data_IF_657960228172
#
_entry.id   IF_657960228172
#
_cell.length_a   1.000
_cell.length_b   1.000
_cell.length_c   1.000
_cell.angle_alpha   90.00
_cell.angle_beta   90.00
_cell.angle_gamma   90.00
#
_symmetry.space_group_name_H-M   'P 1'
#
loop_
_entity.id
_entity.type
_entity.pdbx_description
1 polymer ?
#
# COMPACT_ATOMS: atom_id res chain seq x y z
N UNK A 1 20.83 -2.71 21.89
CA UNK A 1 21.04 -3.12 20.57
C UNK A 1 19.73 -4.18 19.88
N UNK A 2 19.34 -3.96 19.55
CA UNK A 2 18.15 -4.52 18.44
C UNK A 2 17.95 -6.37 18.71
N UNK A 3 17.33 -6.90 19.30
CA UNK A 3 17.57 -8.38 19.33
C UNK A 3 17.46 -8.90 17.87
N UNK A 4 17.92 -10.29 17.91
CA UNK A 4 17.82 -10.41 16.61
C UNK A 4 16.62 -11.12 16.15
N UNK A 5 15.47 -10.98 16.69
CA UNK A 5 14.02 -11.09 16.15
C UNK A 5 13.41 -9.62 15.81
N UNK A 6 13.68 -8.12 15.77
CA UNK A 6 14.15 -6.82 15.58
C UNK A 6 15.18 -7.15 14.00
N UNK A 7 16.03 -7.45 13.94
CA UNK A 7 16.79 -7.32 13.21
C UNK A 7 16.73 -8.08 11.71
N UNK A 8 16.07 -9.41 11.61
CA UNK A 8 15.54 -9.61 10.56
C UNK A 8 14.20 -9.32 10.87
N UNK A 9 12.99 -8.54 11.60
CA UNK A 9 12.07 -7.85 10.82
C UNK A 9 12.49 -6.58 9.71
N UNK A 10 13.51 -5.75 9.94
CA UNK A 10 14.06 -4.98 9.54
C UNK A 10 14.68 -5.11 8.31
N UNK A 11 15.84 -6.57 7.94
CA UNK A 11 16.00 -7.08 6.80
C UNK A 11 14.46 -7.50 5.07
N UNK A 12 13.77 -7.72 6.77
CA UNK A 12 12.51 -8.00 5.74
C UNK A 12 11.90 -6.75 5.16
N UNK A 13 11.27 -5.88 5.97
CA UNK A 13 10.86 -4.72 5.78
C UNK A 13 11.81 -4.13 4.56
N UNK A 14 13.23 -3.78 4.71
CA UNK A 14 13.64 -3.18 3.81
C UNK A 14 13.74 -3.95 2.29
N UNK A 15 13.62 -5.42 2.15
CA UNK A 15 13.63 -6.52 1.16
C UNK A 15 12.40 -6.01 0.41
N UNK A 16 11.25 -6.42 0.94
CA UNK A 16 9.63 -6.06 0.67
C UNK A 16 9.30 -4.43 0.21
N UNK A 17 10.16 -3.26 0.54
CA UNK A 17 10.13 -2.21 0.58
C UNK A 17 10.74 -1.67 -0.47
N UNK A 18 11.68 -2.19 -1.03
CA UNK A 18 12.24 -2.44 -2.55
C UNK A 18 11.75 -2.92 -3.13
N UNK A 19 11.02 -4.06 -2.99
CA UNK A 19 10.21 -4.83 -3.91
C UNK A 19 9.33 -4.44 -4.65
N UNK A 20 8.17 -4.06 -3.40
CA UNK A 20 7.18 -3.01 -3.76
C UNK A 20 7.68 -1.33 -4.74
N UNK A 21 8.79 -1.03 -4.72
CA UNK A 21 9.20 -0.02 -5.11
C UNK A 21 9.29 0.13 -6.58
N UNK A 22 9.46 -1.28 -6.71
CA UNK A 22 9.65 -1.92 -8.71
C UNK A 22 8.45 -1.98 -9.26
N UNK A 23 7.08 -2.51 -7.94
CA UNK A 23 5.95 -2.73 -9.21
C UNK A 23 5.21 -1.23 -9.90
N UNK A 24 5.53 -0.31 -9.45
CA UNK A 24 4.78 1.17 -10.65
C UNK A 24 5.56 1.07 -11.80
N UNK A 25 6.74 -0.10 -12.03
CA UNK A 25 7.40 0.20 -13.18
C UNK A 25 6.89 -1.02 -13.83
N UNK A 26 6.74 -2.26 -13.49
CA UNK A 26 6.74 -3.64 -13.57
C UNK A 26 5.05 -3.38 -14.34
N UNK A 27 4.46 -2.95 -13.33
CA UNK A 27 2.93 -2.89 -13.48
C UNK A 27 2.65 -2.15 -15.03
N UNK A 28 3.68 -1.05 -15.36
CA UNK A 28 3.02 0.32 -16.56
C UNK A 28 3.78 -1.04 -18.11
N UNK A 29 4.69 -1.92 -17.83
CA UNK A 29 4.51 -2.98 -18.78
C UNK A 29 3.85 -3.72 -18.95
N UNK A 30 3.10 -4.39 -18.14
CA UNK A 30 2.05 -5.44 -17.94
C UNK A 30 0.61 -4.61 -18.69
N UNK A 31 0.06 -3.21 -18.16
CA UNK A 31 -0.63 -2.58 -18.54
C UNK A 31 -0.80 -2.25 -20.09
N UNK A 32 0.33 -1.99 -20.66
CA UNK A 32 0.00 -2.03 -21.80
C UNK A 32 -0.45 -3.23 -22.86
N UNK A 33 -0.65 -4.56 -21.97
CA UNK A 33 -1.49 -5.85 -22.48
C UNK A 33 -2.37 -6.10 -21.84
N UNK A 34 -2.43 -5.78 -20.60
CA UNK A 34 -3.81 -6.55 -19.81
C UNK A 34 -4.48 -4.94 -18.95
N UNK A 35 -5.66 -4.79 -19.25
CA UNK A 35 -6.34 -4.19 -18.45
C UNK A 35 -5.96 -4.19 -16.85
N UNK A 36 -6.41 -3.01 -16.32
CA UNK A 36 -5.82 -2.82 -14.67
C UNK A 36 -6.30 -3.65 -13.75
N UNK A 37 -7.89 -3.93 -13.94
CA UNK A 37 -8.55 -4.49 -13.17
C UNK A 37 -8.74 -6.20 -14.08
N UNK A 38 -8.40 -6.81 -14.62
CA UNK A 38 -7.89 -8.10 -15.07
C UNK A 38 -5.96 -8.00 -14.71
N UNK A 39 -5.40 -7.34 -14.69
CA UNK A 39 -3.37 -7.79 -13.70
C UNK A 39 -4.06 -7.82 -12.82
N UNK A 40 -4.56 -6.84 -12.00
CA UNK A 40 -4.61 -7.23 -10.38
C UNK A 40 -5.56 -8.32 -10.17
N UNK A 41 -7.00 -8.66 -10.85
CA UNK A 41 -7.44 -10.04 -10.25
C UNK A 41 -6.79 -11.10 -10.48
N UNK A 42 -5.84 -11.43 -11.68
CA UNK A 42 -5.25 -12.25 -11.91
C UNK A 42 -4.27 -12.35 -11.19
N UNK A 43 -3.41 -11.61 -10.49
CA UNK A 43 -2.15 -11.58 -9.51
C UNK A 43 -2.76 -11.42 -8.30
N UNK A 44 -3.87 -11.44 -7.95
CA UNK A 44 -4.33 -11.42 -6.27
C UNK A 44 -5.01 -12.88 -6.45
N UNK A 45 -5.66 -13.23 -7.15
CA UNK A 45 -6.19 -14.91 -6.96
C UNK A 45 -5.12 -15.79 -7.08
N UNK A 46 -3.66 -15.53 -7.96
CA UNK A 46 -2.77 -16.12 -7.91
C UNK A 46 -2.02 -16.33 -6.61
N UNK A 47 -2.46 -15.36 -6.14
CA UNK A 47 -1.38 -15.02 -4.71
C UNK A 47 -2.08 -15.71 -3.56
N UNK A 48 -3.53 -15.26 -3.78
CA UNK A 48 -4.55 -15.54 -2.70
C UNK A 48 -4.18 -17.46 -2.70
N UNK A 49 -4.71 -17.89 -4.15
CA UNK A 49 -3.99 -19.50 -4.58
C UNK A 49 -3.13 -20.10 -3.91
N UNK A 50 -1.68 -19.34 -4.31
CA UNK A 50 -0.61 -19.70 -3.47
C UNK A 50 -0.32 -19.52 -1.87
N UNK A 51 -1.07 -18.22 -1.15
CA UNK A 51 -1.03 -18.18 0.20
C UNK A 51 -2.03 -19.56 0.73
N UNK A 52 -2.72 -19.87 -0.04
CA UNK A 52 -3.73 -21.05 0.67
C UNK A 52 -3.10 -22.32 0.43
N UNK A 53 -2.24 -22.30 -0.17
CA UNK A 53 -1.12 -23.78 -0.49
C UNK A 53 -0.14 -23.50 0.71
N UNK A 54 0.37 -22.61 1.00
CA UNK A 54 1.21 -22.60 1.94
C UNK A 54 0.49 -22.41 3.53
N UNK A 55 -0.41 -22.44 3.27
CA UNK A 55 -1.58 -22.13 5.09
C UNK A 55 -1.86 -23.39 5.29
N UNK A 56 -1.66 -24.42 3.96
CA UNK A 56 -2.23 -25.64 4.42
C UNK A 56 -1.21 -26.30 4.85
N UNK A 57 -0.24 -26.26 4.42
CA UNK A 57 1.15 -26.91 5.18
C UNK A 57 1.62 -26.55 6.36
N UNK A 58 1.50 -25.24 6.75
CA UNK A 58 1.79 -24.06 7.70
C UNK A 58 0.96 -24.28 9.27
N UNK A 59 -0.16 -23.88 9.35
CA UNK A 59 -1.14 -23.48 9.70
C UNK A 59 -2.55 -23.17 9.41
N UNK A 60 -3.01 -24.39 8.93
CA UNK A 60 -4.41 -24.70 8.26
C UNK A 60 -5.55 -24.80 9.70
N UNK A 61 -4.84 -25.30 10.63
CA UNK A 61 -6.10 -25.15 11.83
C UNK A 61 -6.31 -23.74 12.58
N UNK A 62 -5.37 -23.21 12.70
CA UNK A 62 -6.02 -21.70 13.15
C UNK A 62 -6.98 -21.38 12.07
N UNK A 63 -6.49 -21.50 10.47
CA UNK A 63 -7.94 -20.87 9.71
C UNK A 63 -9.17 -21.96 9.45
N UNK A 64 -9.00 -23.13 9.93
CA UNK A 64 -10.31 -23.84 10.21
C UNK A 64 -11.33 -23.38 11.93
N UNK A 65 -10.70 -22.38 12.37
CA UNK A 65 -11.07 -22.25 13.51
C UNK A 65 -11.62 -20.72 13.51
N UNK A 66 -11.55 -20.06 12.25
CA UNK A 66 -12.26 -18.94 12.05
C UNK A 66 -13.89 -18.77 12.32
N UNK A 67 -14.38 -17.59 12.62
CA UNK A 67 -15.78 -17.58 12.98
C UNK A 67 -16.43 -16.26 12.05
N UNK A 68 -17.59 -16.48 11.84
CA UNK A 68 -18.22 -15.36 10.88
C UNK A 68 -17.75 -13.60 11.06
N UNK A 69 -17.59 -13.83 12.61
CA UNK A 69 -17.26 -12.60 13.10
C UNK A 69 -15.45 -12.21 12.11
N UNK A 70 -15.15 -12.89 12.80
CA UNK A 70 -13.52 -12.78 11.44
C UNK A 70 -13.83 -12.76 10.14
N UNK A 71 -14.62 -13.32 9.68
CA UNK A 71 -14.95 -13.01 8.11
C UNK A 71 -15.20 -11.77 7.84
N UNK A 72 -16.01 -10.45 8.95
CA UNK A 72 -16.18 -9.16 8.49
C UNK A 72 -15.06 -8.73 8.78
N UNK A 73 -14.57 -9.12 9.80
CA UNK A 73 -13.17 -8.33 9.71
C UNK A 73 -12.13 -8.37 8.49
N UNK A 74 -12.37 -9.78 8.05
CA UNK A 74 -11.13 -9.65 7.00
C UNK A 74 -11.43 -9.62 5.56
N UNK A 75 -12.92 -9.60 5.42
CA UNK A 75 -13.21 -8.60 4.40
C UNK A 75 -12.94 -6.68 4.53
N UNK A 76 -13.18 -6.49 5.52
CA UNK A 76 -12.57 -4.90 5.77
C UNK A 76 -11.19 -5.11 4.96
N UNK A 77 -10.52 -5.70 5.57
CA UNK A 77 -9.19 -6.01 5.66
C UNK A 77 -8.69 -5.90 3.77
N UNK A 78 -9.77 -7.50 3.46
CA UNK A 78 -9.67 -7.70 1.88
C UNK A 78 -10.52 -6.25 0.47
N UNK A 79 -11.34 -5.29 1.35
CA UNK A 79 -11.60 -4.44 0.32
C UNK A 79 -10.75 -3.36 0.46
N UNK A 80 -10.15 -2.68 2.07
CA UNK A 80 -8.87 -1.88 2.06
C UNK A 80 -7.86 -1.97 1.61
N UNK A 81 -7.21 -2.96 1.62
CA UNK A 81 -5.47 -3.37 1.15
C UNK A 81 -6.10 -4.11 -0.21
N UNK A 82 -7.00 -4.82 -0.74
CA UNK A 82 -6.76 -5.41 -2.26
C UNK A 82 -8.03 -4.50 -3.07
N UNK A 83 -8.67 -4.69 -2.96
CA UNK A 83 -9.96 -3.31 -3.15
C UNK A 83 -9.73 -1.80 -3.96
N UNK A 84 -9.51 -1.72 -3.05
CA UNK A 84 -9.26 -0.26 -2.69
C UNK A 84 -7.63 0.20 -3.10
N UNK A 85 -7.12 -0.39 -1.96
CA UNK A 85 -5.47 0.11 -2.32
C UNK A 85 -4.89 -0.53 -3.50
N UNK A 86 -4.81 -1.87 -3.33
CA UNK A 86 -4.21 -2.66 -4.85
C UNK A 86 -5.34 -2.52 -6.24
N UNK A 87 -6.47 -2.34 -6.06
CA UNK A 87 -7.54 -2.26 -7.26
C UNK A 87 -7.16 -0.62 -7.71
N UNK A 88 -6.83 0.29 -6.95
CA UNK A 88 -7.15 1.45 -7.49
C UNK A 88 -5.47 2.11 -7.58
N UNK A 89 -4.02 1.17 -6.94
CA UNK A 89 -2.71 1.75 -7.36
C UNK A 89 -2.89 1.24 -9.05
N UNK A 90 -3.36 -0.05 -9.39
CA UNK A 90 -2.79 -0.41 -10.40
C UNK A 90 -4.26 0.39 -11.76
N UNK A 91 -5.20 0.52 -11.39
CA UNK A 91 -6.11 1.53 -12.04
C UNK A 91 -5.62 3.35 -12.26
N UNK A 92 -4.87 3.79 -11.21
CA UNK A 92 -4.04 5.14 -10.52
C UNK A 92 -2.95 5.13 -11.74
N UNK A 93 -1.91 3.24 -11.77
CA UNK A 93 -0.91 3.70 -12.73
C UNK A 93 -1.21 3.41 -14.34
N UNK A 94 -2.38 3.19 -14.53
CA UNK A 94 -2.82 3.27 -15.92
C UNK A 94 -3.52 4.80 -16.44
N UNK A 95 -3.57 5.58 -15.54
CA UNK A 95 -4.29 6.54 -15.61
C UNK A 95 -3.30 7.60 -15.10
N UNK A 96 -2.19 7.49 -14.65
CA UNK A 96 -0.71 8.19 -14.46
C UNK A 96 0.42 7.68 -15.34
N UNK A 97 1.70 7.91 -14.61
CA UNK A 97 3.12 7.90 -14.79
C UNK A 97 3.25 6.96 -13.61
N UNK A 98 4.61 6.11 -13.60
CA UNK A 98 5.05 4.91 -12.65
C UNK A 98 5.81 5.98 -11.95
N UNK A 99 6.51 7.36 -12.31
CA UNK A 99 6.88 7.98 -11.30
C UNK A 99 6.40 8.91 -10.23
N UNK A 100 5.14 9.54 -10.93
CA UNK A 100 4.08 9.64 -10.02
C UNK A 100 3.30 8.66 -8.90
N UNK A 101 2.96 7.56 -9.30
CA UNK A 101 2.80 6.50 -8.89
C UNK A 101 3.58 6.06 -7.65
N UNK A 102 4.89 6.57 -7.92
CA UNK A 102 5.94 5.86 -6.90
C UNK A 102 6.01 6.69 -6.20
N UNK A 103 5.87 8.14 -6.47
CA UNK A 103 6.23 9.16 -5.13
C UNK A 103 4.95 9.24 -4.49
N UNK A 104 3.53 9.33 -5.01
CA UNK A 104 2.71 9.45 -4.27
C UNK A 104 2.31 8.19 -3.20
N UNK A 105 2.89 6.92 -3.54
CA UNK A 105 2.81 6.15 -2.53
C UNK A 105 3.81 6.26 -1.07
N UNK A 106 5.18 7.22 -1.52
CA UNK A 106 5.72 7.97 -0.23
C UNK A 106 5.14 8.63 0.47
N UNK A 107 3.90 9.15 0.27
CA UNK A 107 2.91 9.62 1.10
C UNK A 107 2.21 9.24 2.60
N UNK A 108 2.30 7.16 1.87
CA UNK A 108 1.60 6.19 3.01
C UNK A 108 1.95 6.67 4.12
N UNK A 109 2.88 6.67 4.57
CA UNK A 109 3.44 6.67 6.52
C UNK A 109 2.74 7.64 6.60
N UNK A 110 2.70 9.33 5.99
CA UNK A 110 1.57 10.38 6.26
C UNK A 110 0.24 9.64 7.02
N UNK A 111 -0.15 9.20 5.82
CA UNK A 111 -1.47 9.09 5.76
C UNK A 111 -1.32 7.64 6.90
N UNK A 112 -1.16 6.89 6.99
CA UNK A 112 -0.81 5.84 8.38
C UNK A 112 -0.81 6.29 9.91
N UNK A 113 0.31 7.53 9.92
CA UNK A 113 0.34 8.68 11.05
C UNK A 113 -1.00 9.43 10.93
N UNK A 114 -1.96 10.17 10.01
CA UNK A 114 -3.30 10.58 9.98
C UNK A 114 -4.60 9.65 10.37
N UNK A 115 -4.03 8.53 9.81
CA UNK A 115 -5.00 7.17 10.49
C UNK A 115 -5.25 6.83 11.98
N UNK A 116 -3.67 7.22 12.82
CA UNK A 116 -3.65 6.70 13.70
C UNK A 116 -4.04 7.40 14.76
N UNK A 117 -3.83 9.06 14.05
CA UNK A 117 -4.49 10.13 15.22
C UNK A 117 -5.95 9.90 15.10
N UNK A 118 -6.39 9.39 14.46
CA UNK A 118 -7.95 9.99 13.85
C UNK A 118 -8.50 8.78 14.74
N UNK A 119 -8.22 7.41 14.55
CA UNK A 119 -8.76 5.55 14.84
C UNK A 119 -8.27 5.46 16.22
N UNK A 120 -6.60 5.43 16.10
CA UNK A 120 -6.39 4.98 17.61
C UNK A 120 -6.21 6.55 19.03
N UNK A 121 -6.52 7.56 18.25
CA UNK A 121 -6.52 8.78 19.47
C UNK A 121 -5.05 9.34 19.70
N UNK A 122 -4.16 8.74 18.36
CA UNK A 122 -2.32 8.96 18.96
C UNK A 122 -2.91 10.55 18.81
N UNK A 123 -1.65 11.40 19.45
CA UNK A 123 -1.17 12.82 19.51
C UNK A 123 -0.25 12.97 19.03
N UNK A 124 -0.42 14.05 17.65
CA UNK A 124 0.55 13.80 16.74
C UNK A 124 1.01 15.31 17.29
N UNK A 125 2.62 15.55 17.20
CA UNK A 125 3.40 16.35 17.89
C UNK A 125 3.58 17.63 16.92
N UNK A 126 3.87 18.84 17.11
CA UNK A 126 3.91 20.32 16.30
C UNK A 126 4.99 19.82 14.64
N UNK A 127 6.23 18.73 15.03
CA UNK A 127 7.12 18.55 14.63
C UNK A 127 6.27 17.47 12.81
N UNK A 128 5.13 16.36 13.96
CA UNK A 128 4.68 15.60 12.73
C UNK A 128 3.56 16.45 11.98
N UNK A 129 3.17 17.25 12.76
CA UNK A 129 2.04 18.48 11.66
C UNK A 129 3.15 19.18 10.61
N UNK A 130 4.16 19.82 11.23
CA UNK A 130 4.95 20.33 10.03
C UNK A 130 5.40 19.11 8.95
N UNK A 131 5.19 17.86 9.32
CA UNK A 131 6.00 17.17 8.54
C UNK A 131 4.63 16.64 7.78
N UNK A 132 3.73 16.40 8.14
CA UNK A 132 2.37 16.23 7.44
C UNK A 132 2.14 17.37 6.39
N UNK A 133 2.18 18.56 6.58
CA UNK A 133 2.23 19.56 5.92
C UNK A 133 3.26 19.59 4.55
N UNK A 134 4.58 19.65 5.16
CA UNK A 134 5.54 19.29 3.55
C UNK A 134 5.08 17.74 3.03
N UNK A 135 4.69 16.78 3.31
CA UNK A 135 4.15 15.98 2.77
C UNK A 135 3.05 16.32 1.79
N UNK A 136 2.06 16.79 2.68
CA UNK A 136 1.10 17.41 1.25
C UNK A 136 1.49 18.39 0.51
N UNK A 137 2.50 19.29 0.45
CA UNK A 137 3.26 20.23 0.13
C UNK A 137 3.70 19.68 -1.37
N UNK A 138 4.66 18.66 -1.01
CA UNK A 138 5.08 17.62 -1.90
C UNK A 138 4.28 17.02 -2.91
N UNK A 139 3.21 16.39 -2.76
CA UNK A 139 2.07 15.89 -2.95
C UNK A 139 1.27 16.53 -4.32
N UNK A 140 1.29 18.24 -3.66
CA UNK A 140 0.48 18.97 -4.42
C UNK A 140 1.70 19.37 -5.83
N UNK A 141 2.64 19.32 -5.12
CA UNK A 141 4.02 19.96 -6.67
C UNK A 141 3.64 18.82 -7.52
N UNK A 142 3.97 17.53 -7.07
CA UNK A 142 4.05 16.22 -7.96
C UNK A 142 2.47 16.37 -8.36
N UNK A 143 1.34 16.82 -8.22
CA UNK A 143 0.26 16.41 -8.62
C UNK A 143 0.02 17.67 -10.20
N UNK A 144 0.01 18.93 -9.47
CA UNK A 144 0.65 19.82 -10.34
C UNK A 144 0.92 20.07 -11.22
N UNK A 145 2.13 19.26 -11.44
CA UNK A 145 3.71 19.30 -12.30
C UNK A 145 4.14 20.75 -11.69
N UNK A 146 4.15 21.58 -10.92
CA UNK A 146 4.30 23.10 -10.47
C UNK A 146 3.72 23.97 -10.97
N UNK A 147 2.73 23.84 -11.69
CA UNK A 147 1.69 24.39 -12.12
C UNK A 147 0.30 24.76 -11.58
N UNK A 148 -0.07 26.37 -10.97
CA UNK A 148 -1.39 26.53 -10.40
C UNK A 148 -2.25 26.50 -11.16
N UNK A 149 -1.94 26.76 -12.73
CA UNK A 149 -1.98 26.54 -14.08
C UNK A 149 -3.18 25.24 -14.15
N UNK A 150 -2.17 24.10 -14.00
CA UNK A 150 -3.11 23.04 -13.77
C UNK A 150 -4.06 22.50 -13.33
N UNK A 151 -4.33 23.39 -11.85
CA UNK A 151 -5.31 23.01 -10.98
C UNK A 151 -6.79 24.16 -11.80
N UNK A 152 -6.42 25.20 -12.25
CA UNK A 152 -7.46 25.81 -12.96
C UNK A 152 -8.14 25.72 -13.94
N UNK A 153 -7.20 24.64 -15.08
CA UNK A 153 -8.20 24.51 -16.06
C UNK A 153 -7.94 22.83 -15.93
N UNK A 154 -7.73 22.06 -14.85
CA UNK A 154 -7.73 20.62 -14.62
C UNK A 154 -7.34 19.68 -15.53
N UNK A 155 -6.11 20.64 -15.94
CA UNK A 155 -4.93 19.08 -16.49
C UNK A 155 -4.18 17.98 -15.73
N UNK A 156 -5.36 18.13 -14.51
CA UNK A 156 -4.41 16.80 -13.20
C UNK A 156 -4.72 15.40 -14.27
N UNK A 157 -3.87 14.34 -13.73
CA UNK A 157 -3.73 13.18 -13.96
C UNK A 157 -5.17 12.79 -12.93
N UNK A 158 -6.51 12.17 -13.39
CA UNK A 158 -7.20 11.09 -12.80
C UNK A 158 -6.68 10.50 -11.72
N UNK A 159 -5.60 9.35 -12.55
CA UNK A 159 -4.87 8.31 -11.86
C UNK A 159 -4.26 8.79 -10.32
N UNK A 160 -3.84 10.30 -10.49
CA UNK A 160 -3.15 10.88 -9.32
C UNK A 160 -3.93 10.53 -7.95
N UNK A 161 -5.16 11.42 -8.18
CA UNK A 161 -5.94 11.30 -7.07
C UNK A 161 -6.48 9.78 -6.80
N UNK A 162 -6.89 8.89 -7.51
CA UNK A 162 -6.80 7.26 -7.32
C UNK A 162 -5.94 6.59 -6.32
N UNK A 163 -4.28 7.05 -6.57
CA UNK A 163 -3.30 6.41 -6.02
C UNK A 163 -3.25 7.41 -4.35
N UNK A 164 -3.57 8.10 -4.11
CA UNK A 164 -4.16 8.93 -3.06
C UNK A 164 -4.77 8.26 -2.40
N UNK A 165 -6.36 7.85 -2.78
CA UNK A 165 -7.47 7.46 -2.35
C UNK A 165 -6.98 5.53 -2.10
N UNK A 166 -5.75 5.46 -2.88
CA UNK A 166 -5.12 3.65 -2.52
C UNK A 166 -4.80 3.51 -1.27
N UNK A 167 -3.37 4.91 -1.27
CA UNK A 167 -3.01 4.85 -0.28
C UNK A 167 -3.64 5.02 1.17
N UNK A 168 -4.70 5.71 1.22
CA UNK A 168 -5.50 5.88 2.28
C UNK A 168 -6.23 4.41 2.48
N UNK A 169 -6.68 3.55 1.64
CA UNK A 169 -6.75 2.29 2.11
C UNK A 169 -6.26 1.16 2.13
N UNK A 170 -4.87 1.79 1.55
CA UNK A 170 -3.40 0.99 2.26
C UNK A 170 -3.33 1.27 3.95
N UNK A 171 -3.32 2.44 4.17
CA UNK A 171 -3.35 3.08 5.81
C UNK A 171 -4.53 2.07 6.52
N UNK A 172 -5.73 2.67 5.57
CA UNK A 172 -6.69 1.44 7.34
C UNK A 172 -5.94 -0.04 7.15
N UNK A 173 -5.97 -0.52 5.70
CA UNK A 173 -5.53 -1.93 5.93
C UNK A 173 -4.59 -1.95 6.95
N UNK A 174 -3.20 -1.16 7.33
CA UNK A 174 -2.05 -1.25 8.01
C UNK A 174 -2.37 -1.18 9.53
N UNK A 175 -3.53 -0.03 9.88
CA UNK A 175 -3.93 0.29 11.07
C UNK A 175 -4.83 -0.94 11.97
N UNK A 176 -5.64 -1.15 10.59
CA UNK A 176 -6.96 -2.10 11.41
C UNK A 176 -6.08 -3.54 11.62
N UNK A 177 -5.40 -3.52 10.74
CA UNK A 177 -4.57 -4.86 10.47
C UNK A 177 -3.50 -5.27 11.51
N UNK A 178 -3.24 -4.26 12.47
CA UNK A 178 -2.42 -4.32 13.73
C UNK A 178 -3.28 -4.73 14.95
N UNK A 179 -4.71 -4.50 14.74
CA UNK A 179 -5.55 -4.67 15.84
C UNK A 179 -6.05 -6.24 15.45
N UNK A 180 -6.10 -7.03 14.00
CA UNK A 180 -6.54 -8.11 13.93
C UNK A 180 -4.96 -9.13 14.16
N UNK A 181 -3.78 -8.74 14.02
CA UNK A 181 -3.06 -9.40 14.46
C UNK A 181 -2.33 -9.32 15.77
N UNK A 182 -3.32 -9.14 16.91
CA UNK A 182 -3.42 -9.31 18.39
C UNK A 182 -4.01 -10.71 18.50
N UNK A 183 -4.86 -11.46 17.48
CA UNK A 183 -5.88 -12.26 17.69
C UNK A 183 -5.35 -13.25 16.89
N UNK A 184 -4.60 -13.45 15.29
CA UNK A 184 -4.57 -13.68 14.47
C UNK A 184 -3.13 -13.85 14.05
N UNK A 185 -2.48 -14.68 13.11
CA UNK A 185 -1.34 -14.92 12.76
C UNK A 185 -1.32 -14.04 11.38
N UNK A 186 -0.07 -13.40 10.89
CA UNK A 186 -0.11 -13.00 9.75
C UNK A 186 -0.16 -13.86 8.93
N UNK A 187 -0.14 -14.93 8.86
CA UNK A 187 -0.22 -15.74 7.44
C UNK A 187 -1.90 -15.84 7.33
N UNK A 188 -2.64 -16.30 8.73
CA UNK A 188 -4.34 -16.49 8.31
C UNK A 188 -5.06 -14.75 7.68
N UNK A 189 -4.19 -14.17 8.19
CA UNK A 189 -4.97 -12.71 8.52
C UNK A 189 -4.56 -12.40 6.94
N UNK A 190 -3.32 -12.33 6.44
CA UNK A 190 -3.07 -11.91 4.72
C UNK A 190 -3.56 -12.96 3.74
N UNK A 191 -3.41 -14.24 4.54
CA UNK A 191 -4.42 -14.87 3.42
C UNK A 191 -5.82 -14.96 3.10
N UNK A 192 -6.51 -15.12 4.38
CA UNK A 192 -8.20 -14.62 3.85
C UNK A 192 -8.42 -13.26 3.73
N UNK A 193 -7.95 -12.18 3.99
CA UNK A 193 -7.98 -10.89 2.92
C UNK A 193 -7.64 -10.74 1.67
N UNK A 194 -6.60 -11.99 1.44
CA UNK A 194 -6.35 -11.89 -0.44
C UNK A 194 -7.62 -12.32 -0.94
N UNK A 195 -8.18 -13.59 -0.30
CA UNK A 195 -9.03 -14.62 -0.72
C UNK A 195 -10.62 -13.56 -1.06
N UNK A 196 -10.71 -13.02 0.53
CA UNK A 196 -11.96 -11.88 0.25
C UNK A 196 -11.52 -10.73 -1.02
N UNK A 197 -10.52 -10.28 -0.92
CA UNK A 197 -10.28 -9.25 -1.51
C UNK A 197 -10.09 -9.68 -3.20
N UNK A 198 -9.81 -11.03 -3.69
CA UNK A 198 -9.71 -11.38 -4.73
C UNK A 198 -11.03 -11.55 -5.50
N UNK A 199 -11.78 -12.27 -4.38
CA UNK A 199 -13.38 -12.44 -4.77
C UNK A 199 -14.24 -10.92 -5.05
N UNK A 200 -13.87 -9.99 -4.50
CA UNK A 200 -14.37 -8.73 -4.55
C UNK A 200 -13.62 -8.23 -6.14
N UNK A 201 -12.49 -8.37 -6.78
CA UNK A 201 -11.71 -8.08 -7.74
C UNK A 201 -12.43 -8.38 -8.59
N UNK A 202 -12.33 -9.69 -8.57
CA UNK A 202 -13.03 -10.92 -10.05
C UNK A 202 -14.31 -9.84 -10.50
N UNK A 203 -15.39 -9.95 -9.77
CA UNK A 203 -16.54 -9.48 -10.58
C UNK A 203 -15.99 -7.74 -10.78
N UNK A 204 -15.50 -6.86 -10.69
CA UNK A 204 -15.21 -5.57 -10.87
C UNK A 204 -14.10 -5.71 -12.12
N UNK A 205 -13.21 -6.71 -12.51
CA UNK A 205 -12.92 -7.29 -13.55
C UNK A 205 -13.74 -6.99 -14.79
N UNK A 206 -15.13 -7.80 -14.83
CA UNK A 206 -16.44 -8.20 -15.14
C UNK A 206 -16.67 -7.13 -15.39
N UNK A 207 -17.07 -5.85 -14.47
CA UNK A 207 -18.21 -4.55 -14.99
C UNK A 207 -16.53 -3.84 -15.02
N UNK A 208 -15.59 -3.41 -15.04
CA UNK A 208 -14.73 -2.93 -15.87
C UNK A 208 -14.45 -3.22 -17.58
N UNK A 209 -14.70 -4.19 -17.47
CA UNK A 209 -14.26 -4.82 -19.38
C UNK A 209 -14.81 -3.89 -20.33
N UNK A 210 -16.08 -3.57 -20.52
CA UNK A 210 -16.25 -2.61 -21.45
C UNK A 210 -15.46 -1.33 -21.70
N UNK A 211 -15.07 -0.68 -20.48
CA UNK A 211 -14.32 0.47 -20.26
C UNK A 211 -12.54 0.15 -20.71
N UNK A 212 -12.48 -0.95 -20.87
CA UNK A 212 -10.98 -1.29 -21.46
C UNK A 212 -10.80 -1.79 -22.71
N UNK A 213 -9.51 -1.70 -23.15
CA UNK A 213 -9.08 -2.22 -24.34
C UNK A 213 -9.27 -4.27 -23.82
N UNK A 214 -9.79 -5.10 -25.04
CA UNK A 214 -9.26 -6.52 -24.85
C UNK A 214 -7.50 -7.01 -24.15
N UNK A 215 -8.00 -7.69 -23.03
CA UNK A 215 -6.58 -8.31 -22.69
C UNK A 215 -5.81 -8.84 -23.24
N UNK A 216 -4.73 -8.70 -23.69
CA UNK A 216 -3.59 -9.87 -24.79
C UNK A 216 -3.38 -10.84 -23.83
N UNK A 217 -3.83 -12.14 -23.61
CA UNK A 217 -3.24 -13.07 -22.78
C UNK A 217 -2.15 -13.96 -24.23
N UNK A 218 -2.20 -13.66 -24.94
CA UNK A 218 -0.40 -14.06 -25.26
C UNK A 218 0.75 -13.17 -25.13
N UNK A 219 0.62 -12.35 -24.41
CA UNK A 219 1.59 -11.22 -23.68
C UNK A 219 2.84 -12.29 -22.65
N UNK A 220 3.77 -12.76 -23.04
CA UNK A 220 4.54 -13.20 -22.02
C UNK A 220 4.96 -12.35 -21.03
N UNK A 221 5.20 -10.55 -21.21
CA UNK A 221 5.77 -9.60 -20.51
C UNK A 221 4.65 -9.60 -19.73
N UNK A 222 3.60 -9.77 -19.81
CA UNK A 222 2.11 -9.28 -18.99
C UNK A 222 2.34 -10.37 -17.77
N UNK A 223 2.38 -11.36 -18.30
CA UNK A 223 1.96 -12.84 -17.52
C UNK A 223 3.88 -12.96 -16.55
N UNK A 224 4.38 -12.46 -16.48
CA UNK A 224 5.79 -12.64 -16.24
C UNK A 224 5.67 -11.68 -14.62
N UNK A 225 4.85 -10.30 -15.28
CA UNK A 225 4.68 -9.59 -13.82
C UNK A 225 3.53 -9.66 -13.16
N UNK A 226 2.90 -10.80 -13.66
CA UNK A 226 1.41 -11.05 -13.08
C UNK A 226 2.28 -12.23 -12.13
N UNK A 227 3.03 -13.56 -12.77
CA UNK A 227 3.64 -14.24 -11.89
C UNK A 227 4.59 -13.83 -10.63
N UNK A 228 5.46 -12.56 -11.00
CA UNK A 228 6.32 -11.87 -10.22
C UNK A 228 5.71 -11.16 -8.84
N UNK A 229 4.64 -10.47 -9.31
CA UNK A 229 3.87 -10.01 -8.15
C UNK A 229 2.84 -11.10 -7.43
N UNK A 230 2.25 -11.97 -8.15
CA UNK A 230 1.31 -12.45 -7.26
C UNK A 230 2.59 -13.29 -6.30
N UNK A 231 3.25 -13.85 -6.44
CA UNK A 231 4.18 -14.81 -5.86
C UNK A 231 5.22 -14.20 -4.59
N UNK A 232 6.04 -13.16 -5.11
CA UNK A 232 6.68 -12.10 -4.41
C UNK A 232 5.91 -11.38 -3.35
N UNK A 233 4.94 -10.80 -4.01
CA UNK A 233 3.80 -9.94 -3.62
C UNK A 233 3.02 -10.81 -2.39
N UNK A 234 2.85 -11.83 -2.53
CA UNK A 234 1.72 -12.42 -1.45
C UNK A 234 3.48 -13.04 0.01
N UNK A 235 4.12 -13.31 -0.79
CA UNK A 235 5.44 -13.47 0.76
C UNK A 235 5.68 -11.69 1.17
N UNK A 236 5.88 -10.59 0.47
CA UNK A 236 5.96 -9.51 0.93
C UNK A 236 5.02 -8.79 1.90
N UNK A 237 3.61 -9.28 1.79
CA UNK A 237 2.34 -9.37 2.66
C UNK A 237 2.48 -10.06 4.05
N UNK A 238 2.27 -11.02 3.73
CA UNK A 238 3.06 -12.01 5.10
C UNK A 238 3.98 -11.27 5.63
N UNK A 239 5.24 -11.12 5.60
CA UNK A 239 6.27 -10.48 5.91
C UNK A 239 6.00 -9.02 6.49
N UNK A 240 4.89 -8.16 5.84
CA UNK A 240 4.75 -7.18 5.90
C UNK A 240 3.91 -6.85 7.55
N UNK A 241 3.00 -7.64 7.46
CA UNK A 241 2.41 -8.29 8.49
C UNK A 241 3.69 -8.45 10.20
N UNK A 242 4.28 -9.53 9.75
CA UNK A 242 5.31 -9.88 10.79
C UNK A 242 5.99 -9.23 11.04
N UNK A 243 6.50 -7.73 10.17
CA UNK A 243 7.07 -6.51 10.42
C UNK A 243 6.18 -5.40 10.74
N UNK A 244 5.02 -5.61 11.00
CA UNK A 244 4.02 -4.89 12.01
C UNK A 244 3.60 -5.22 13.23
N UNK A 245 3.42 -6.59 13.12
CA UNK A 245 3.62 -7.20 14.77
C UNK A 245 4.74 -7.16 15.44
N UNK A 246 6.58 -7.06 14.60
CA UNK A 246 6.96 -7.15 15.58
C UNK A 246 7.60 -5.67 15.88
N UNK A 247 7.60 -4.49 15.03
CA UNK A 247 7.75 -3.33 15.44
C UNK A 247 7.22 -2.37 15.38
N UNK A 248 5.53 -2.85 15.19
CA UNK A 248 4.79 -1.30 15.25
C UNK A 248 4.77 -0.59 13.46
N UNK A 249 3.04 -0.72 13.22
CA UNK A 249 2.71 0.02 11.88
C UNK A 249 4.00 1.46 11.82
N UNK A 250 4.15 2.39 12.75
CA UNK A 250 4.54 3.23 12.48
C UNK A 250 5.93 2.87 11.91
N UNK A 251 6.86 2.60 12.70
CA UNK A 251 8.18 2.18 12.31
C UNK A 251 8.32 1.35 11.08
N UNK A 252 7.25 0.07 11.25
CA UNK A 252 7.72 -0.65 9.67
C UNK A 252 7.21 0.30 8.44
N UNK A 253 6.23 0.97 8.66
CA UNK A 253 5.91 2.26 7.31
C UNK A 253 7.21 3.13 7.01
N UNK A 254 7.88 3.33 7.83
CA UNK A 254 9.57 4.21 7.76
C UNK A 254 10.02 3.62 6.58
N UNK A 255 10.25 2.20 6.45
CA UNK A 255 10.64 1.33 5.46
C UNK A 255 10.19 1.38 3.34
N UNK A 256 9.31 1.90 3.76
CA UNK A 256 8.16 2.04 2.44
C UNK A 256 9.08 3.17 1.93
N UNK A 257 9.74 4.28 2.70
CA UNK A 257 10.63 5.51 2.01
C UNK A 257 10.80 4.85 0.93
N UNK A 258 11.66 3.49 0.48
CA UNK A 258 12.65 3.07 -0.03
C UNK A 258 12.42 3.19 -1.57
N UNK A 259 10.85 2.70 -1.32
CA UNK A 259 9.90 2.48 -2.59
C UNK A 259 10.06 3.19 -3.77
N UNK A 260 9.64 5.34 -3.45
CA UNK A 260 10.27 6.20 -4.59
C UNK A 260 11.15 6.13 -4.96
N UNK A 261 12.33 6.43 -4.25
CA UNK A 261 13.76 6.11 -4.77
C UNK A 261 13.98 4.71 -5.64
N UNK A 262 12.84 3.82 -5.63
CA UNK A 262 13.65 2.17 -6.56
C UNK A 262 12.67 2.30 -7.63
N UNK A 263 11.46 3.21 -7.12
CA UNK A 263 10.41 3.41 -8.33
C UNK A 263 10.46 4.49 -9.18
N UNK A 264 11.06 5.72 -8.98
CA UNK A 264 11.40 6.42 -9.59
C UNK A 264 12.70 6.25 -11.06
N UNK A 265 13.35 5.50 -10.11
CA UNK A 265 14.93 4.62 -11.19
C UNK A 265 14.28 3.89 -11.85
N UNK A 266 13.32 3.03 -11.56
CA UNK A 266 13.24 2.22 -12.93
C UNK A 266 12.32 2.49 -13.76
N UNK A 267 11.37 3.50 -13.32
CA UNK A 267 10.77 4.39 -14.10
C UNK A 267 11.52 5.44 -15.04
N UNK A 268 12.43 5.33 -14.98
CA UNK A 268 13.71 6.29 -15.69
C UNK A 268 14.54 5.42 -16.89
N UNK A 269 14.82 4.47 -16.19
CA UNK A 269 15.58 3.51 -16.74
C UNK A 269 15.12 2.42 -17.79
N UNK A 270 13.97 1.85 -17.06
CA UNK A 270 13.04 0.85 -17.68
C UNK A 270 12.07 1.12 -19.01
N UNK A 271 11.44 2.28 -18.88
CA UNK A 271 10.37 3.24 -19.18
C UNK A 271 10.59 3.92 -19.90
N UNK A 272 12.03 4.94 -19.82
CA UNK A 272 12.13 6.14 -20.07
C UNK A 272 11.69 7.69 -20.01
N UNK A 273 11.02 7.11 -18.54
CA UNK A 273 10.09 7.92 -18.47
C UNK A 273 11.20 9.42 -17.73
N UNK A 274 10.65 10.93 -18.45
CA UNK A 274 11.19 12.19 -17.76
C UNK A 274 10.67 12.44 -16.77
N UNK A 275 11.61 12.58 -15.60
CA UNK A 275 11.18 12.53 -14.37
C UNK A 275 11.78 14.53 -14.08
N UNK A 276 10.89 15.13 -14.14
CA UNK A 276 10.93 16.87 -14.25
C UNK A 276 11.13 17.09 -12.90
N UNK A 277 11.38 18.38 -12.35
CA UNK A 277 12.18 19.32 -11.41
C UNK A 277 10.66 18.98 -10.66
N UNK A 278 9.46 19.22 -10.48
CA UNK A 278 7.80 18.94 -9.82
C UNK A 278 8.04 17.78 -8.96
N UNK A 279 8.20 16.80 -9.81
CA UNK A 279 8.23 15.43 -9.27
C UNK A 279 9.65 15.34 -8.61
N UNK A 280 10.68 15.35 -8.36
CA UNK A 280 11.80 15.66 -8.03
C UNK A 280 11.62 16.44 -6.67
N UNK A 281 11.49 17.66 -6.78
CA UNK A 281 11.29 18.35 -5.56
C UNK A 281 9.94 18.10 -4.78
N UNK A 282 8.85 17.55 -5.33
CA UNK A 282 7.51 17.24 -4.49
C UNK A 282 8.27 15.97 -4.01
N UNK A 283 8.73 15.04 -4.67
CA UNK A 283 9.47 13.94 -4.17
C UNK A 283 10.27 13.98 -2.67
N UNK A 284 11.33 14.88 -2.76
CA UNK A 284 12.20 15.88 -1.88
C UNK A 284 11.11 16.15 -0.72
N UNK A 285 10.83 16.75 -0.89
CA UNK A 285 9.26 17.44 0.02
C UNK A 285 8.19 15.94 1.10
N UNK A 286 8.14 15.20 -0.32
CA UNK A 286 7.25 14.26 0.61
C UNK A 286 8.27 13.23 1.40
N UNK A 287 9.13 12.69 1.16
CA UNK A 287 10.68 12.17 2.26
C UNK A 287 10.73 12.75 3.19
N UNK A 288 10.65 14.11 2.72
CA UNK A 288 10.96 15.28 4.03
C UNK A 288 10.14 15.36 5.54
N UNK A 289 8.36 15.49 4.93
CA UNK A 289 7.50 15.22 5.33
C UNK A 289 7.78 13.89 5.94
N UNK A 290 7.73 12.80 5.52
CA UNK A 290 7.52 11.61 6.08
C UNK A 290 8.93 11.33 7.59
N UNK A 291 10.14 12.07 7.44
CA UNK A 291 10.59 12.19 8.21
C UNK A 291 10.59 12.73 9.38
N UNK A 292 10.36 13.86 9.18
CA UNK A 292 9.45 14.48 10.05
C UNK A 292 8.64 13.84 10.87
N UNK A 293 7.57 12.82 10.11
CA UNK A 293 6.38 12.79 11.00
C UNK A 293 6.64 11.20 11.71
N UNK A 294 7.38 10.27 11.28
CA UNK A 294 8.31 8.89 11.77
C UNK A 294 9.19 9.41 12.53
N UNK A 295 10.23 10.10 12.70
CA UNK A 295 11.57 10.26 13.87
C UNK A 295 10.71 10.35 15.06
N UNK A 296 9.97 11.19 15.57
CA UNK A 296 9.25 11.61 16.69
C UNK A 296 8.77 10.38 17.34
N UNK A 297 9.00 10.05 18.61
CA UNK A 297 8.94 9.39 19.61
C UNK A 297 7.11 9.36 19.69
N UNK A 298 6.37 8.04 19.45
CA UNK A 298 4.53 8.03 19.44
C UNK A 298 4.63 8.73 21.20
N UNK A 299 3.89 9.90 20.96
CA UNK A 299 3.45 9.79 22.63
C UNK A 299 2.50 8.91 23.60
N UNK A 300 2.76 7.98 24.65
CA UNK A 300 2.03 7.21 25.05
C UNK A 300 0.62 7.87 25.14
N UNK A 301 -0.08 6.04 24.74
CA UNK A 301 -1.69 6.69 24.58
C UNK A 301 -2.06 7.59 26.10
N UNK A 302 -3.25 8.11 25.84
CA UNK A 302 -3.46 8.63 26.95
C UNK A 302 -4.49 7.83 27.67
N UNK A 303 -4.05 7.85 29.50
CA UNK A 303 -5.25 6.77 30.39
C UNK A 303 -6.11 7.17 29.74
N UNK A 304 -6.61 5.83 30.01
CA UNK A 304 -8.47 5.33 30.21
C UNK A 304 -9.13 6.94 31.15
N UNK A 305 -9.91 7.34 30.26
CA UNK A 305 -10.74 8.59 30.76
C UNK A 305 -11.42 7.85 31.92
N UNK A 306 -10.98 8.17 33.31
CA UNK A 306 -11.64 7.59 34.38
C UNK A 306 -13.33 7.41 34.36
N UNK A 307 -13.78 6.08 35.13
CA UNK A 307 -15.23 6.10 34.78
C UNK A 307 -15.85 7.68 35.27
N UNK A 308 -16.99 7.50 34.35
CA UNK A 308 -18.18 8.96 34.42
C UNK A 308 -18.82 8.20 35.69
N UNK A 309 -18.88 9.22 36.41
CA UNK A 309 -19.91 8.90 38.07
C UNK A 309 -20.77 8.35 37.62
N UNK A 310 -21.53 7.41 38.11
CA UNK A 310 -22.87 7.41 37.93
C UNK A 310 -23.63 8.63 38.60
N UNK A 311 -24.40 9.25 37.94
CA UNK A 311 -25.92 10.06 38.61
C UNK A 311 -26.52 9.85 38.40
#
# INVERSE_FOLDING_TARGET
MPGAGQTRAYLALTLISALWGSYPAFAKLALAHFPPFVLVALRCSLASAFLTVLLFRRGWEEFRELRWADLRVFAFLGFSGLFVSTGGTYLGIALSTAANAAILQAATPVMVALGARFYLGERLRRRQWAGVAASLAGVLLVITRGSWRAIAHLELLPGDFILLVSQAGWSAYTIYGKQVLAVHSPAVATTASYILGSAMLLPMMLVAAPFFPRPDFTSQTAWLVVLYQAFLGAVAHVWWYEGVKAVGPSRAAIFMNLQPIVGVLLAWVMLREAVAWPEIGGGALVLLGVALTTQAPLAPPAPPAPPRAAS
#
